data_IF_183938087225
#
_entry.id   IF_183938087225
#
_cell.length_a   1.000
_cell.length_b   1.000
_cell.length_c   1.000
_cell.angle_alpha   90.00
_cell.angle_beta   90.00
_cell.angle_gamma   90.00
#
_symmetry.space_group_name_H-M   'P 1'
#
loop_
_entity.id
_entity.type
_entity.pdbx_description
1 polymer ?
#
# COMPACT_ATOMS: atom_id res chain seq x y z
N UNK A 1 19.37 -42.53 3.77
CA UNK A 1 18.14 -42.28 3.81
C UNK A 1 17.76 -41.13 4.75
N UNK A 2 18.08 -41.75 6.43
CA UNK A 2 17.70 -41.05 6.92
C UNK A 2 17.48 -39.30 7.34
N UNK A 3 19.53 -39.27 7.40
CA UNK A 3 20.10 -37.99 7.05
C UNK A 3 19.44 -36.93 5.92
N UNK A 4 18.89 -37.74 4.55
CA UNK A 4 18.58 -36.63 3.90
C UNK A 4 17.45 -36.67 4.17
N UNK A 5 16.30 -37.42 4.38
CA UNK A 5 14.33 -36.85 4.98
C UNK A 5 15.15 -35.75 5.97
N UNK A 6 15.83 -35.78 7.14
CA UNK A 6 15.90 -34.45 7.91
C UNK A 6 16.67 -33.19 7.27
N UNK A 7 17.34 -33.81 6.31
CA UNK A 7 18.19 -32.26 5.05
C UNK A 7 16.76 -31.44 4.30
N UNK A 8 16.43 -32.35 3.72
CA UNK A 8 14.93 -31.96 3.33
C UNK A 8 14.07 -31.22 4.07
N UNK A 9 13.77 -32.18 5.15
CA UNK A 9 12.74 -31.21 6.34
C UNK A 9 13.09 -30.19 6.43
N UNK A 10 14.33 -29.81 7.55
CA UNK A 10 14.98 -28.50 7.67
C UNK A 10 14.36 -27.63 6.53
N UNK A 11 15.27 -28.15 5.30
CA UNK A 11 15.23 -26.83 4.06
C UNK A 11 13.60 -26.22 3.94
N UNK A 12 12.54 -27.29 4.22
CA UNK A 12 11.03 -26.88 3.86
C UNK A 12 10.55 -25.73 5.11
N UNK A 13 11.26 -26.43 5.83
CA UNK A 13 10.71 -25.03 7.54
C UNK A 13 11.32 -23.76 7.07
N UNK A 14 12.85 -23.78 6.91
CA UNK A 14 13.42 -22.55 6.42
C UNK A 14 12.69 -21.56 5.43
N UNK A 15 12.30 -22.46 4.34
CA UNK A 15 11.56 -22.18 3.29
C UNK A 15 9.85 -21.18 3.52
N UNK A 16 9.27 -22.33 4.40
CA UNK A 16 8.09 -21.71 4.45
C UNK A 16 7.91 -20.44 6.09
N UNK A 17 9.01 -20.75 6.66
CA UNK A 17 9.04 -19.63 7.63
C UNK A 17 9.61 -18.20 6.96
N UNK A 18 10.55 -18.52 5.77
CA UNK A 18 11.08 -17.25 4.92
C UNK A 18 9.64 -16.27 4.69
N UNK A 19 9.25 -17.23 3.84
CA UNK A 19 7.20 -17.20 3.28
C UNK A 19 6.69 -16.11 4.23
N UNK A 20 6.81 -17.00 5.43
CA UNK A 20 5.39 -15.96 6.39
C UNK A 20 6.28 -14.76 6.93
N UNK A 21 7.39 -14.81 7.06
CA UNK A 21 8.30 -13.63 7.55
C UNK A 21 8.51 -12.04 6.17
N UNK A 22 8.10 -12.98 4.99
CA UNK A 22 7.99 -12.07 3.58
C UNK A 22 6.47 -11.35 3.44
N UNK A 23 5.75 -12.50 4.02
CA UNK A 23 4.02 -12.08 3.98
C UNK A 23 4.17 -10.71 5.26
N UNK A 24 4.70 -11.39 6.13
CA UNK A 24 4.23 -10.05 7.15
C UNK A 24 4.69 -8.67 7.11
N UNK A 25 6.02 -9.12 6.52
CA UNK A 25 6.57 -7.37 6.10
C UNK A 25 6.05 -7.41 5.03
N UNK A 26 5.51 -7.66 3.89
CA UNK A 26 4.85 -6.79 2.89
C UNK A 26 3.57 -6.19 3.65
N UNK A 27 2.82 -7.07 4.22
CA UNK A 27 1.68 -6.34 4.73
C UNK A 27 1.90 -5.15 6.23
N UNK A 28 2.80 -5.17 6.59
CA UNK A 28 3.11 -4.24 7.09
C UNK A 28 3.94 -3.05 6.67
N UNK A 29 4.70 -3.05 5.42
CA UNK A 29 5.20 -2.44 4.71
C UNK A 29 3.58 -2.01 3.81
N UNK A 30 2.92 -2.36 3.45
CA UNK A 30 1.88 -2.23 2.88
C UNK A 30 0.92 -0.72 3.59
N UNK A 31 1.06 -0.83 5.13
CA UNK A 31 0.14 -0.44 5.74
C UNK A 31 0.94 0.96 5.76
N UNK A 32 2.33 0.93 6.43
CA UNK A 32 3.68 1.90 6.60
C UNK A 32 3.41 2.85 5.34
N UNK A 33 3.38 2.69 4.26
CA UNK A 33 3.00 2.99 2.91
C UNK A 33 1.69 3.82 2.53
N UNK A 34 0.62 3.02 3.13
CA UNK A 34 -0.62 3.84 3.05
C UNK A 34 -0.81 5.11 4.22
N UNK A 35 -0.22 5.02 4.79
CA UNK A 35 0.31 5.78 5.78
C UNK A 35 0.86 7.23 5.52
N UNK A 36 2.14 6.73 4.93
CA UNK A 36 2.87 7.69 4.08
C UNK A 36 2.33 8.83 3.23
N UNK A 37 1.44 8.16 2.00
CA UNK A 37 0.84 8.53 1.28
C UNK A 37 -0.27 9.21 1.35
N UNK A 38 -0.91 9.24 2.61
CA UNK A 38 -2.28 9.92 3.41
C UNK A 38 -1.32 10.87 4.02
N UNK A 39 -0.57 10.90 4.75
CA UNK A 39 0.15 11.83 5.05
C UNK A 39 0.33 13.27 3.97
N UNK A 40 1.11 12.44 3.11
CA UNK A 40 1.99 13.19 2.13
C UNK A 40 0.71 13.62 1.44
N UNK A 41 -0.07 13.31 0.81
CA UNK A 41 -1.08 14.38 0.30
C UNK A 41 -2.08 15.20 0.84
N UNK A 42 -2.49 15.03 2.55
CA UNK A 42 -3.16 15.77 3.53
C UNK A 42 -1.80 17.38 3.17
N UNK A 43 -0.51 17.56 3.92
CA UNK A 43 0.73 18.10 3.97
C UNK A 43 0.51 18.78 2.49
N UNK A 44 0.44 17.91 1.58
CA UNK A 44 -0.35 18.86 -0.17
C UNK A 44 -0.84 19.38 0.11
N UNK A 45 -2.56 19.57 -0.18
CA UNK A 45 -3.12 19.94 0.04
C UNK A 45 -3.34 21.48 0.97
N UNK A 46 -2.69 20.82 2.03
CA UNK A 46 -2.71 21.80 2.91
C UNK A 46 -1.67 23.25 2.71
N UNK A 47 -0.07 22.82 2.19
CA UNK A 47 0.58 23.94 2.17
C UNK A 47 0.43 24.43 0.60
N UNK A 48 -0.26 23.59 -0.59
CA UNK A 48 -0.37 23.94 -1.61
C UNK A 48 -1.58 24.50 -1.95
N UNK A 49 -2.62 23.72 -1.41
CA UNK A 49 -3.72 24.12 -2.07
C UNK A 49 -5.24 25.11 -0.71
N UNK A 50 -5.09 24.91 0.18
CA UNK A 50 -5.62 25.68 1.29
C UNK A 50 -5.50 27.41 1.20
N UNK A 51 -4.19 27.54 0.92
CA UNK A 51 -3.85 29.03 0.71
C UNK A 51 -4.75 30.07 -0.20
N UNK A 52 -5.42 28.93 -1.26
CA UNK A 52 -5.96 29.60 -2.78
C UNK A 52 -7.58 30.20 -2.20
N UNK A 53 -8.02 28.98 -1.24
CA UNK A 53 -9.57 28.97 -0.99
C UNK A 53 -9.76 29.83 0.36
N UNK A 54 -8.64 30.49 1.19
CA UNK A 54 -8.92 31.64 2.29
C UNK A 54 -9.21 30.24 3.57
N UNK A 55 -9.26 31.22 4.87
CA UNK A 55 -9.55 30.38 6.17
C UNK A 55 -10.99 29.63 5.77
N UNK A 56 -12.14 30.08 5.50
CA UNK A 56 -12.90 29.23 5.57
C UNK A 56 -13.17 27.98 4.69
N UNK A 57 -12.33 27.49 3.95
CA UNK A 57 -11.57 26.81 3.28
C UNK A 57 -11.49 25.20 3.34
N UNK A 58 -11.76 25.22 4.70
CA UNK A 58 -11.96 23.52 5.65
C UNK A 58 -12.59 22.62 5.21
N UNK A 59 -13.46 23.18 4.28
CA UNK A 59 -14.37 22.27 4.16
C UNK A 59 -13.87 21.84 2.51
N UNK A 60 -14.02 22.72 1.80
CA UNK A 60 -13.46 22.50 0.61
C UNK A 60 -11.82 21.97 -0.02
N UNK A 61 -10.72 22.12 1.08
CA UNK A 61 -10.14 21.11 1.14
C UNK A 61 -10.01 19.81 1.25
N UNK A 62 -11.05 19.32 2.46
CA UNK A 62 -11.48 17.94 2.82
C UNK A 62 -11.91 17.58 1.59
N UNK A 63 -13.17 18.48 0.90
CA UNK A 63 -13.77 17.40 -0.41
C UNK A 63 -12.11 17.31 -1.39
N UNK A 64 -11.52 18.13 -1.81
CA UNK A 64 -10.29 18.14 -2.38
C UNK A 64 -9.73 16.77 -2.37
N UNK A 65 -9.50 16.70 -1.18
CA UNK A 65 -8.79 15.38 -0.49
C UNK A 65 -9.88 14.03 -0.93
N UNK A 66 -10.55 14.48 -0.53
CA UNK A 66 -11.79 13.36 -1.06
C UNK A 66 -11.54 12.81 -2.45
N UNK A 67 -11.66 13.63 -3.09
CA UNK A 67 -11.93 13.56 -4.94
C UNK A 67 -10.38 12.95 -4.67
N UNK A 68 -8.99 13.49 -4.86
CA UNK A 68 -8.12 12.89 -5.17
C UNK A 68 -7.53 11.80 -4.36
N UNK A 69 -8.06 11.59 -3.53
CA UNK A 69 -8.19 9.76 -2.99
C UNK A 69 -9.18 9.21 -3.88
N UNK A 70 -9.88 9.44 -3.71
CA UNK A 70 -10.63 8.44 -5.11
C UNK A 70 -10.46 8.08 -5.76
N UNK A 71 -9.40 9.35 -6.82
CA UNK A 71 -9.24 8.87 -8.25
C UNK A 71 -8.23 8.20 -8.16
N UNK A 72 -7.11 8.66 -7.10
CA UNK A 72 -5.97 7.63 -7.15
C UNK A 72 -6.52 6.26 -6.29
N UNK A 73 -7.30 6.06 -5.55
CA UNK A 73 -7.83 4.61 -5.70
C UNK A 73 -8.32 3.56 -6.82
N UNK A 74 -9.44 4.71 -7.83
CA UNK A 74 -9.99 4.25 -9.09
C UNK A 74 -8.47 3.62 -9.65
N UNK A 75 -8.12 4.62 -10.02
CA UNK A 75 -6.53 4.87 -10.84
C UNK A 75 -5.43 3.04 -10.35
N UNK A 76 -5.59 3.17 -9.22
CA UNK A 76 -4.27 1.76 -8.78
C UNK A 76 -5.27 0.67 -8.78
N UNK A 77 -6.57 0.68 -8.65
CA UNK A 77 -7.40 -0.52 -8.26
C UNK A 77 -7.58 -0.78 -10.14
N UNK A 78 -7.72 0.11 -10.79
CA UNK A 78 -8.06 -0.38 -12.33
C UNK A 78 -7.03 -0.55 -13.19
N UNK A 79 -5.32 -0.51 -12.58
CA UNK A 79 -4.47 -0.71 -13.17
C UNK A 79 -4.04 -2.17 -12.89
N UNK A 80 -4.27 -2.84 -11.48
CA UNK A 80 -4.20 -3.51 -10.42
C UNK A 80 -5.19 -5.04 -10.62
N UNK A 81 -6.41 -4.16 -11.36
CA UNK A 81 -7.31 -5.54 -12.27
C UNK A 81 -7.07 -5.62 -13.70
N UNK A 82 -6.03 -4.68 -14.13
CA UNK A 82 -5.99 -5.16 -15.71
C UNK A 82 -4.58 -5.76 -15.59
N UNK A 83 -3.25 -5.66 -14.84
CA UNK A 83 -2.31 -6.27 -15.00
C UNK A 83 -2.52 -7.88 -14.22
N UNK A 84 -3.50 -8.36 -13.01
CA UNK A 84 -3.95 -9.28 -12.45
C UNK A 84 -4.98 -10.30 -14.13
N UNK A 85 -5.77 -9.59 -14.83
CA UNK A 85 -5.99 -9.99 -15.72
C UNK A 85 -5.70 -10.64 -16.31
N UNK A 86 -4.15 -10.31 -17.19
CA UNK A 86 -3.12 -10.55 -18.07
C UNK A 86 -2.10 -11.68 -17.56
N UNK A 87 -2.59 -12.50 -16.89
CA UNK A 87 -1.94 -13.38 -16.02
C UNK A 87 -2.53 -14.61 -16.02
N UNK A 88 -3.98 -14.62 -16.77
CA UNK A 88 -4.40 -16.01 -16.86
C UNK A 88 -4.58 -16.36 -17.99
#
# INVERSE_FOLDING_TARGET
>A
MIREKVSEKTQRIRREFAKQILNLMTSAFGLVAALAWNEFIKELIDKYISPFFGESSGLISKLIYALLITLLAVLITYNLSRFAEQKD
#
